data_IF_901049759273
#
_entry.id   IF_901049759273
#
_cell.length_a   1.000
_cell.length_b   1.000
_cell.length_c   1.000
_cell.angle_alpha   90.00
_cell.angle_beta   90.00
_cell.angle_gamma   90.00
#
_symmetry.space_group_name_H-M   'P 1'
#
loop_
_entity.id
_entity.type
_entity.pdbx_description
1 polymer ?
#
# COMPACT_ATOMS: atom_id res chain seq x y z
N UNK A 1 -9.90 -63.54 71.38
CA UNK A 1 -10.56 -62.74 71.38
C UNK A 1 -10.12 -62.04 70.16
N UNK A 2 -10.24 -61.98 69.19
CA UNK A 2 -8.99 -60.90 68.12
C UNK A 2 -9.74 -59.69 67.06
N UNK A 3 -8.77 -59.01 67.61
CA UNK A 3 -9.45 -57.67 66.87
C UNK A 3 -8.62 -57.02 65.38
N UNK A 4 -8.79 -57.11 64.53
CA UNK A 4 -8.14 -56.48 63.31
C UNK A 4 -7.87 -55.13 63.07
N UNK A 5 -6.70 -54.28 63.22
CA UNK A 5 -6.69 -53.19 63.00
C UNK A 5 -6.29 -53.06 61.38
N UNK A 6 -7.54 -52.79 60.81
CA UNK A 6 -7.10 -52.22 59.57
C UNK A 6 -6.78 -50.94 58.81
N UNK A 7 -5.23 -50.36 58.81
CA UNK A 7 -4.30 -49.66 58.15
C UNK A 7 -5.12 -49.38 57.09
N UNK A 8 -5.68 -47.65 56.79
CA UNK A 8 -5.67 -47.10 55.79
C UNK A 8 -4.66 -46.37 55.33
N UNK A 9 -3.95 -46.79 53.96
CA UNK A 9 -3.04 -45.98 53.51
C UNK A 9 -3.81 -44.97 52.85
N UNK A 10 -3.75 -43.59 53.44
CA UNK A 10 -3.92 -42.66 52.32
C UNK A 10 -3.37 -42.07 51.25
N UNK A 11 -3.37 -42.30 50.05
CA UNK A 11 -2.59 -41.81 48.59
C UNK A 11 -3.25 -40.26 48.02
N UNK A 12 -2.29 -39.72 48.92
CA UNK A 12 -2.85 -37.86 48.19
C UNK A 12 -2.04 -38.38 46.36
N UNK A 13 -3.24 -38.14 45.94
CA UNK A 13 -2.97 -37.69 44.72
C UNK A 13 -2.91 -35.88 44.49
N UNK A 14 -1.34 -36.14 43.67
CA UNK A 14 -1.05 -34.57 43.52
C UNK A 14 -1.52 -34.27 42.07
N UNK A 15 -2.38 -33.48 41.82
CA UNK A 15 -2.64 -33.22 40.34
C UNK A 15 -1.58 -32.00 39.93
N UNK A 16 -0.71 -32.05 39.73
CA UNK A 16 -0.07 -30.91 38.99
C UNK A 16 -1.04 -30.09 37.82
N UNK A 17 -2.13 -29.47 37.63
CA UNK A 17 -2.29 -28.45 37.07
C UNK A 17 -1.21 -27.78 36.29
N UNK A 18 -0.56 -28.47 35.40
CA UNK A 18 -0.05 -27.83 34.17
C UNK A 18 -0.49 -26.30 33.23
N UNK A 19 -1.17 -25.21 34.16
CA UNK A 19 -1.56 -24.29 32.91
C UNK A 19 -0.71 -23.94 32.11
N UNK A 20 -0.94 -24.85 30.92
CA UNK A 20 -0.25 -24.31 29.61
C UNK A 20 -1.20 -22.50 29.36
N UNK A 21 -0.19 -21.86 29.55
CA UNK A 21 -0.62 -20.41 29.32
C UNK A 21 -0.06 -20.48 27.55
N UNK A 22 -1.19 -20.32 26.97
CA UNK A 22 -1.67 -19.94 25.42
C UNK A 22 -1.35 -18.89 25.22
N UNK A 23 0.14 -18.15 25.05
CA UNK A 23 0.03 -17.26 24.77
C UNK A 23 -0.41 -16.91 22.85
N UNK A 24 -1.16 -16.10 23.01
CA UNK A 24 -2.00 -15.55 22.09
C UNK A 24 -0.96 -14.74 21.44
N UNK A 25 -0.60 -15.36 20.81
CA UNK A 25 0.53 -14.11 19.22
C UNK A 25 -0.29 -13.56 18.89
N UNK A 26 -0.47 -12.16 19.26
CA UNK A 26 -1.14 -11.23 18.45
C UNK A 26 -0.70 -10.88 17.19
N UNK A 27 -1.42 -11.50 15.96
CA UNK A 27 -1.36 -10.75 14.69
C UNK A 27 -1.51 -9.51 14.96
N UNK A 28 -0.30 -8.41 14.66
CA UNK A 28 -0.44 -7.42 14.09
C UNK A 28 -1.18 -7.14 13.13
N UNK A 29 -2.07 -7.18 12.98
CA UNK A 29 -2.82 -6.72 12.28
C UNK A 29 -3.06 -5.06 12.06
N UNK A 30 -2.01 -4.26 11.74
CA UNK A 30 -1.59 -3.20 12.00
C UNK A 30 -3.18 -2.28 11.73
N UNK A 31 -3.68 -1.65 12.30
CA UNK A 31 -4.97 -1.09 12.51
C UNK A 31 -4.15 0.53 12.06
N UNK A 32 -5.48 1.00 11.23
CA UNK A 32 -4.75 1.97 10.41
C UNK A 32 -5.51 2.99 11.96
N UNK A 33 -4.64 4.22 11.91
CA UNK A 33 -4.72 5.44 12.66
C UNK A 33 -6.56 5.79 12.58
N UNK A 34 -7.13 6.19 13.71
CA UNK A 34 -8.54 7.35 12.94
C UNK A 34 -7.99 8.30 12.41
N UNK A 35 -7.37 8.93 12.71
CA UNK A 35 -6.66 10.02 11.96
C UNK A 35 -6.09 9.98 10.62
N UNK A 36 -5.67 8.76 10.00
CA UNK A 36 -5.05 8.90 8.86
C UNK A 36 -6.13 6.92 8.45
N UNK A 37 -6.46 7.20 7.79
CA UNK A 37 -7.41 5.94 7.71
C UNK A 37 -7.22 5.49 5.95
N UNK A 38 -6.84 4.03 5.78
CA UNK A 38 -6.21 3.30 5.03
C UNK A 38 -7.48 3.47 3.87
N UNK A 39 -6.49 3.45 2.54
CA UNK A 39 -7.42 3.44 0.97
C UNK A 39 -8.66 2.41 1.65
N UNK A 40 -9.73 2.72 1.03
CA UNK A 40 -10.80 1.87 1.05
C UNK A 40 -11.08 0.72 0.02
N UNK A 41 -10.81 -0.27 0.15
CA UNK A 41 -10.86 -1.59 -0.57
C UNK A 41 -12.38 -1.69 -1.25
N UNK A 42 -12.25 -1.74 -2.57
CA UNK A 42 -13.28 -1.97 -3.91
C UNK A 42 -12.93 -3.35 -4.82
N UNK A 43 -14.18 -3.30 -5.03
CA UNK A 43 -14.27 -4.37 -5.94
C UNK A 43 -14.67 -4.01 -7.35
N UNK A 44 -13.71 -4.11 -8.39
CA UNK A 44 -14.15 -4.01 -9.58
C UNK A 44 -13.43 -5.22 -10.59
N UNK A 45 -14.28 -5.94 -11.67
CA UNK A 45 -14.22 -6.87 -12.65
C UNK A 45 -12.88 -7.04 -13.22
N UNK A 46 -12.08 -7.76 -13.15
CA UNK A 46 -10.04 -8.00 -13.87
C UNK A 46 -9.70 -6.47 -13.17
N UNK A 47 -9.62 -6.27 -11.93
CA UNK A 47 -8.78 -5.53 -11.36
C UNK A 47 -8.28 -5.95 -9.65
N UNK A 48 -7.43 -7.02 -9.52
CA UNK A 48 -6.94 -6.99 -8.57
C UNK A 48 -6.15 -6.07 -7.61
N UNK A 49 -6.74 -6.15 -5.86
CA UNK A 49 -6.21 -5.73 -4.98
C UNK A 49 -6.10 -3.87 -5.16
N UNK A 50 -7.60 -3.71 -5.63
CA UNK A 50 -8.03 -2.25 -6.08
C UNK A 50 -9.06 -1.45 -4.68
N UNK A 51 -8.16 -0.38 -4.60
CA UNK A 51 -9.13 0.84 -3.48
C UNK A 51 -9.45 2.05 -3.90
N UNK A 52 -9.80 2.78 -3.22
CA UNK A 52 -9.99 3.84 -3.53
C UNK A 52 -9.03 4.99 -2.33
N UNK A 53 -8.10 5.34 -2.38
CA UNK A 53 -7.18 6.23 -1.78
C UNK A 53 -7.60 7.52 -1.25
N UNK A 54 -8.21 8.22 -2.55
CA UNK A 54 -9.04 9.80 -2.71
C UNK A 54 -10.60 9.22 -3.13
N UNK A 55 -11.52 10.58 -3.41
CA UNK A 55 -12.43 10.36 -4.66
C UNK A 55 -11.91 10.29 -5.78
N UNK A 56 -10.23 11.41 -6.21
CA UNK A 56 -9.71 11.08 -6.92
C UNK A 56 -8.50 10.12 -7.13
N UNK A 57 -8.22 9.42 -6.51
CA UNK A 57 -6.78 8.53 -6.76
C UNK A 57 -7.38 6.93 -6.53
N UNK A 58 -7.11 6.28 -7.26
CA UNK A 58 -6.72 4.94 -7.00
C UNK A 58 -5.76 3.78 -6.79
N UNK A 59 -5.79 2.89 -6.20
CA UNK A 59 -4.63 2.22 -6.26
C UNK A 59 -5.11 0.46 -6.79
N UNK A 60 -4.06 0.00 -7.60
CA UNK A 60 -4.61 -1.41 -7.35
C UNK A 60 -2.93 -2.78 -7.87
N UNK A 61 -3.60 -3.80 -8.38
CA UNK A 61 -2.89 -4.47 -9.64
C UNK A 61 -2.93 -3.82 -10.96
N UNK A 62 -2.44 -4.66 -11.78
CA UNK A 62 -2.23 -4.53 -13.39
C UNK A 62 -3.67 -4.98 -14.09
N UNK A 63 -4.35 -4.11 -14.43
CA UNK A 63 -6.01 -4.35 -15.12
C UNK A 63 -6.05 -5.64 -16.33
N UNK A 64 -7.10 -6.36 -16.22
CA UNK A 64 -6.79 -7.22 -17.29
C UNK A 64 -7.82 -6.10 -18.41
N UNK A 65 -7.90 -6.73 -19.52
CA UNK A 65 -8.56 -5.57 -20.76
C UNK A 65 -9.94 -5.14 -20.24
N UNK A 66 -10.86 -6.16 -19.93
CA UNK A 66 -12.47 -6.13 -19.00
C UNK A 66 -11.97 -5.10 -17.71
N UNK A 67 -10.93 -5.24 -17.28
CA UNK A 67 -10.51 -4.43 -15.82
C UNK A 67 -10.06 -2.61 -16.16
N UNK A 68 -9.82 -2.33 -17.16
CA UNK A 68 -9.44 -1.14 -18.01
C UNK A 68 -11.11 -0.41 -18.37
N UNK A 69 -12.09 -1.25 -18.62
CA UNK A 69 -13.33 -1.00 -18.98
C UNK A 69 -14.12 -0.66 -17.69
N UNK A 70 -13.92 -1.58 -16.68
CA UNK A 70 -14.62 -1.21 -15.67
C UNK A 70 -14.13 -0.29 -14.81
N UNK A 71 -12.61 -0.03 -15.02
CA UNK A 71 -12.17 1.26 -14.74
C UNK A 71 -12.52 2.84 -15.02
N UNK A 72 -12.81 2.74 -16.29
CA UNK A 72 -13.63 4.03 -17.33
C UNK A 72 -14.73 3.81 -16.57
N UNK A 73 -15.78 2.85 -16.37
CA UNK A 73 -17.22 3.59 -15.99
C UNK A 73 -17.27 3.43 -14.69
N UNK A 74 -16.40 3.82 -13.70
CA UNK A 74 -16.35 4.05 -12.87
C UNK A 74 -15.75 5.75 -12.99
N UNK A 75 -15.20 6.25 -13.80
CA UNK A 75 -14.92 7.41 -14.44
C UNK A 75 -13.72 7.81 -14.19
N UNK A 76 -13.13 6.94 -13.85
CA UNK A 76 -11.01 6.62 -13.83
C UNK A 76 -10.91 6.71 -15.56
N UNK A 77 -10.08 8.20 -15.83
CA UNK A 77 -10.04 8.79 -16.87
C UNK A 77 -8.29 8.50 -17.30
N UNK A 78 -7.42 8.48 -16.01
CA UNK A 78 -5.84 8.17 -16.32
C UNK A 78 -5.29 7.13 -15.33
N UNK A 79 -4.51 6.33 -16.08
CA UNK A 79 -3.90 4.99 -15.75
C UNK A 79 -2.57 5.49 -15.64
N UNK A 80 -1.96 5.58 -14.35
CA UNK A 80 -0.17 5.43 -14.20
C UNK A 80 0.18 3.90 -14.03
N UNK A 81 1.02 3.73 -14.84
CA UNK A 81 1.64 2.29 -14.71
C UNK A 81 3.07 2.37 -14.65
N UNK A 82 3.51 1.66 -13.04
CA UNK A 82 5.11 1.68 -12.63
C UNK A 82 5.78 0.56 -12.96
N UNK A 83 5.28 -0.20 -13.63
CA UNK A 83 5.82 -1.29 -13.77
C UNK A 83 6.95 -1.49 -14.67
N UNK A 84 8.40 -2.00 -14.70
CA UNK A 84 9.48 -1.47 -15.97
C UNK A 84 9.20 -1.94 -17.25
N UNK A 85 8.18 -3.18 -17.29
CA UNK A 85 8.19 -3.50 -19.09
C UNK A 85 6.73 -4.17 -19.38
N UNK A 86 6.17 -3.79 -20.51
CA UNK A 86 4.39 -4.37 -20.93
C UNK A 86 3.89 -3.81 -20.77
N UNK A 87 4.51 -2.46 -20.55
CA UNK A 87 3.29 -1.40 -20.52
C UNK A 87 2.30 -0.80 -21.94
N UNK A 88 3.24 -1.10 -22.86
CA UNK A 88 2.54 -0.20 -24.37
C UNK A 88 1.66 -0.86 -24.54
N UNK A 89 1.25 -2.31 -24.30
CA UNK A 89 -0.07 -2.86 -24.56
C UNK A 89 -1.30 -2.64 -24.08
N UNK A 90 -1.38 -2.25 -22.37
CA UNK A 90 -2.16 -1.80 -21.88
C UNK A 90 -2.11 -0.24 -22.10
N UNK A 91 -0.99 0.51 -22.35
CA UNK A 91 -1.40 1.72 -23.03
C UNK A 91 -2.03 2.65 -24.33
N UNK A 92 -1.81 0.92 -25.15
CA UNK A 92 -2.72 1.41 -26.25
C UNK A 92 -4.45 1.11 -25.94
N UNK A 93 -4.53 -0.51 -25.27
CA UNK A 93 -6.25 -0.31 -24.80
C UNK A 93 -6.33 0.85 -24.19
N UNK A 94 -5.98 1.04 -22.85
CA UNK A 94 -6.05 2.41 -22.61
C UNK A 94 -6.35 3.75 -23.22
N UNK A 95 -5.73 4.32 -24.35
CA UNK A 95 -5.78 5.16 -25.34
C UNK A 95 -6.85 4.78 -26.39
N UNK A 96 -7.55 3.79 -26.22
CA UNK A 96 -8.57 3.26 -26.79
C UNK A 96 -9.67 3.43 -26.43
N UNK A 97 -10.03 2.86 -25.26
CA UNK A 97 -10.80 3.58 -24.08
C UNK A 97 -10.98 5.09 -23.88
N UNK A 98 -10.11 5.99 -24.35
CA UNK A 98 -10.57 7.51 -23.98
C UNK A 98 -9.33 7.79 -22.75
N UNK A 99 -8.62 6.85 -22.55
CA UNK A 99 -7.96 7.24 -20.96
C UNK A 99 -6.95 7.75 -21.33
N UNK A 100 -6.44 8.52 -20.44
CA UNK A 100 -4.64 8.77 -19.97
C UNK A 100 -3.95 7.66 -20.16
N UNK A 101 -2.58 7.85 -20.52
CA UNK A 101 -1.83 6.39 -19.67
C UNK A 101 -0.37 7.19 -20.23
N UNK A 102 0.09 6.95 -18.68
CA UNK A 102 1.47 7.45 -18.49
C UNK A 102 2.21 6.53 -17.94
N UNK A 103 3.51 6.27 -18.34
CA UNK A 103 4.35 4.94 -17.64
C UNK A 103 5.10 5.76 -17.07
N UNK A 104 5.74 5.67 -15.64
CA UNK A 104 6.43 5.47 -14.71
C UNK A 104 7.54 4.57 -13.91
N UNK A 105 8.01 3.40 -14.85
CA UNK A 105 8.48 2.81 -14.90
C UNK A 105 9.98 2.98 -13.94
N UNK A 106 9.77 2.16 -12.46
CA UNK A 106 11.01 2.23 -11.65
C UNK A 106 11.31 0.66 -10.79
N UNK A 107 11.89 0.74 -10.53
CA UNK A 107 12.69 -0.86 -9.92
C UNK A 107 12.55 -0.55 -7.89
N UNK A 108 12.14 -1.25 -7.68
CA UNK A 108 11.54 -1.37 -6.68
C UNK A 108 13.57 -2.01 -5.23
N UNK A 109 13.96 -2.28 -5.66
CA UNK A 109 15.13 -2.31 -5.38
C UNK A 109 16.02 -1.24 -5.17
N UNK A 110 16.27 -0.60 -6.39
CA UNK A 110 17.33 0.65 -6.68
C UNK A 110 16.06 1.92 -7.12
N UNK A 111 14.89 2.43 -5.72
CA UNK A 111 13.86 3.51 -5.97
C UNK A 111 15.01 4.82 -6.60
N UNK A 112 14.43 5.82 -7.17
CA UNK A 112 14.80 6.91 -7.86
C UNK A 112 13.50 7.78 -7.32
N UNK A 113 13.86 9.52 -7.39
CA UNK A 113 13.35 10.42 -6.83
C UNK A 113 12.22 10.61 -8.18
N UNK A 114 12.82 10.48 -9.51
CA UNK A 114 11.95 11.43 -9.94
C UNK A 114 10.68 10.46 -10.68
N UNK A 115 10.33 9.13 -10.85
CA UNK A 115 9.10 8.80 -10.68
C UNK A 115 8.16 9.33 -9.71
N UNK A 116 8.61 9.25 -8.52
CA UNK A 116 7.49 9.59 -7.19
C UNK A 116 7.37 11.14 -7.72
N UNK A 117 8.26 12.23 -8.35
CA UNK A 117 8.27 13.57 -8.62
C UNK A 117 7.06 13.44 -9.43
N UNK A 118 7.60 13.19 -10.65
CA UNK A 118 6.07 13.36 -11.78
C UNK A 118 5.00 12.52 -11.24
N UNK A 119 5.02 11.72 -10.39
CA UNK A 119 3.51 11.19 -10.54
C UNK A 119 3.28 12.37 -9.31
N UNK A 120 3.68 13.10 -8.37
CA UNK A 120 3.13 14.11 -7.44
C UNK A 120 2.54 15.06 -8.41
N UNK A 121 3.55 15.92 -9.21
CA UNK A 121 3.58 16.96 -10.01
C UNK A 121 2.11 16.75 -11.03
N UNK A 122 1.92 15.40 -11.60
CA UNK A 122 1.26 14.99 -12.54
C UNK A 122 -0.52 15.19 -11.71
N UNK A 123 -0.85 14.92 -10.01
CA UNK A 123 -2.09 14.70 -9.79
C UNK A 123 -1.94 16.06 -9.00
N UNK A 124 -1.03 16.87 -8.97
CA UNK A 124 -1.30 18.56 -8.54
C UNK A 124 -1.46 19.34 -9.94
N UNK A 125 -1.10 19.24 -10.98
CA UNK A 125 -1.61 19.53 -12.22
C UNK A 125 -2.90 19.49 -12.86
N UNK A 126 -3.15 18.49 -12.36
CA UNK A 126 -4.58 17.91 -12.90
C UNK A 126 -5.51 17.43 -11.67
N UNK A 127 -5.95 18.31 -11.22
CA UNK A 127 -7.02 18.15 -9.93
C UNK A 127 -8.36 17.53 -10.37
N UNK A 128 -8.50 17.68 -11.45
CA UNK A 128 -9.87 17.20 -11.98
C UNK A 128 -10.15 15.65 -12.55
N UNK A 129 -8.62 15.12 -12.62
CA UNK A 129 -8.71 13.79 -13.12
C UNK A 129 -8.48 12.67 -12.22
N UNK A 130 -9.48 11.70 -12.60
CA UNK A 130 -9.43 10.34 -11.71
C UNK A 130 -8.28 9.37 -11.65
N UNK A 131 -6.85 9.31 -11.01
CA UNK A 131 -5.83 8.47 -11.78
C UNK A 131 -6.28 6.85 -10.79
N UNK A 132 -5.67 6.09 -11.75
CA UNK A 132 -5.73 4.70 -10.80
C UNK A 132 -3.99 4.71 -11.42
N UNK A 133 -3.24 4.00 -10.20
CA UNK A 133 -1.97 3.89 -10.34
C UNK A 133 -1.76 2.43 -9.97
N UNK A 134 -1.02 1.82 -10.68
CA UNK A 134 -0.98 0.52 -10.64
C UNK A 134 0.88 -0.44 -10.38
N UNK A 135 1.23 -1.12 -10.13
CA UNK A 135 2.35 -2.18 -10.94
C UNK A 135 1.48 -3.58 -11.30
N UNK A 136 2.09 -4.68 -10.84
CA UNK A 136 1.90 -5.86 -11.85
C UNK A 136 0.49 -6.59 -10.40
N UNK A 137 1.04 -6.48 -9.25
CA UNK A 137 0.37 -7.06 -7.93
C UNK A 137 -0.76 -5.83 -7.27
N UNK A 138 0.01 -4.49 -7.37
CA UNK A 138 -0.24 -3.47 -6.76
C UNK A 138 -0.39 -3.41 -5.03
N UNK A 139 0.78 -3.96 -5.20
CA UNK A 139 1.21 -4.24 -3.46
C UNK A 139 2.90 -3.37 -3.51
N UNK A 140 3.74 -3.95 -3.71
CA UNK A 140 5.29 -3.07 -3.14
C UNK A 140 5.28 -1.63 -3.85
N UNK A 141 5.32 -1.58 -5.26
CA UNK A 141 5.46 -0.31 -5.78
C UNK A 141 4.34 0.44 -6.19
N UNK A 142 3.27 -0.37 -6.21
CA UNK A 142 2.07 0.98 -6.05
C UNK A 142 1.58 1.09 -4.63
N UNK A 143 2.20 0.62 -4.03
CA UNK A 143 2.09 1.35 -2.05
C UNK A 143 3.10 2.02 -1.74
N UNK A 144 4.69 2.29 -2.09
CA UNK A 144 5.55 3.23 -2.58
C UNK A 144 4.88 4.64 -3.10
N UNK A 145 4.02 4.20 -4.31
CA UNK A 145 3.67 5.08 -5.08
C UNK A 145 2.34 6.49 -3.97
N UNK A 146 1.66 5.08 -3.52
CA UNK A 146 0.84 6.13 -2.77
C UNK A 146 1.33 6.41 -1.27
N UNK A 147 2.59 5.86 -0.83
CA UNK A 147 2.99 6.13 0.76
C UNK A 147 3.70 7.34 0.45
N UNK A 148 4.23 7.67 -0.55
CA UNK A 148 4.62 9.24 -1.33
C UNK A 148 3.46 10.33 -1.18
N UNK A 149 2.33 9.96 -1.90
CA UNK A 149 1.44 10.49 -1.92
C UNK A 149 0.72 11.19 -0.38
N UNK A 150 0.62 10.10 0.48
CA UNK A 150 0.43 10.75 1.64
C UNK A 150 0.99 11.39 2.34
N UNK A 151 2.61 10.79 2.52
CA UNK A 151 3.75 11.82 2.60
C UNK A 151 3.55 13.17 2.60
N UNK A 152 3.57 13.33 1.15
CA UNK A 152 3.72 14.92 0.37
C UNK A 152 2.70 15.41 0.81
N UNK A 153 1.14 14.58 0.43
CA UNK A 153 0.08 15.54 0.24
C UNK A 153 -0.72 15.19 1.59
N UNK A 154 -0.62 14.53 1.85
CA UNK A 154 -1.39 14.37 3.57
C UNK A 154 -1.14 14.48 4.85
N UNK A 155 0.41 14.75 4.55
CA UNK A 155 1.27 14.90 5.89
C UNK A 155 1.21 13.63 6.63
N UNK A 156 1.27 12.79 6.07
CA UNK A 156 1.07 11.09 7.33
C UNK A 156 2.69 10.89 7.69
N UNK A 157 2.76 10.65 8.27
CA UNK A 157 4.39 9.81 8.97
C UNK A 157 4.70 8.71 7.91
N UNK A 158 5.94 8.62 7.86
CA UNK A 158 6.59 7.39 7.37
C UNK A 158 6.20 6.01 7.89
N UNK A 159 5.93 6.38 9.05
CA UNK A 159 5.16 4.73 9.89
C UNK A 159 4.05 4.72 9.59
N UNK A 160 3.13 5.60 8.98
CA UNK A 160 1.69 5.36 9.25
C UNK A 160 1.63 5.19 7.79
N UNK A 161 2.29 5.46 7.16
CA UNK A 161 2.16 4.99 5.23
C UNK A 161 2.64 3.63 4.86
N UNK A 162 3.57 3.24 6.08
CA UNK A 162 4.36 1.87 6.04
C UNK A 162 3.10 1.00 6.37
N UNK A 163 2.46 1.18 7.36
CA UNK A 163 1.16 0.49 8.04
C UNK A 163 0.28 0.02 7.04
N UNK A 164 0.02 1.24 5.98
CA UNK A 164 -0.85 1.07 4.65
C UNK A 164 -0.15 0.43 3.52
N UNK A 165 1.08 0.84 3.53
CA UNK A 165 1.60 -0.52 2.67
C UNK A 165 1.51 -1.96 3.17
N UNK A 166 2.05 -1.94 4.21
CA UNK A 166 1.62 -3.35 5.10
C UNK A 166 0.39 -4.04 4.71
N UNK A 167 -0.78 -3.07 5.01
CA UNK A 167 -2.19 -3.49 4.91
C UNK A 167 -2.49 -4.20 3.18
N UNK A 168 -2.27 -3.92 2.31
CA UNK A 168 -2.16 -4.01 0.86
C UNK A 168 -0.92 -4.91 0.51
N UNK A 169 -0.09 -5.60 1.24
CA UNK A 169 0.30 -6.86 0.88
C UNK A 169 2.46 -6.58 0.48
N UNK A 170 2.74 -5.61 1.47
CA UNK A 170 3.58 -5.22 1.38
C UNK A 170 5.07 -6.14 1.06
N UNK A 171 5.76 -6.37 0.06
CA UNK A 171 6.43 -7.80 0.84
C UNK A 171 8.16 -7.04 0.94
N UNK A 172 8.43 -7.18 2.56
CA UNK A 172 9.68 -6.57 2.94
C UNK A 172 10.86 -7.56 1.99
N UNK A 173 10.93 -8.59 2.01
CA UNK A 173 11.94 -9.68 1.69
C UNK A 173 12.18 -9.09 0.22
N UNK A 174 11.12 -9.34 -0.74
CA UNK A 174 11.62 -9.01 -2.45
C UNK A 174 11.88 -7.80 -2.17
N UNK A 175 11.23 -6.48 -1.60
CA UNK A 175 11.93 -5.07 -1.72
C UNK A 175 12.61 -4.23 -0.82
N UNK A 176 13.42 -5.08 -0.03
CA UNK A 176 13.80 -4.45 1.37
C UNK A 176 14.25 -3.00 1.12
N UNK A 177 15.05 -2.43 -0.20
CA UNK A 177 15.27 -1.19 -0.07
C UNK A 177 13.95 -0.12 -0.07
N UNK A 178 13.22 -0.95 -0.03
CA UNK A 178 12.08 0.22 -0.06
C UNK A 178 11.65 0.97 1.25
N UNK A 179 12.33 -0.21 2.52
CA UNK A 179 11.87 -0.05 3.81
C UNK A 179 12.60 1.31 4.30
N UNK A 180 14.27 1.38 3.77
CA UNK A 180 14.51 2.90 3.81
C UNK A 180 14.30 3.70 3.17
N UNK A 181 13.81 3.75 2.01
CA UNK A 181 13.77 4.79 1.49
C UNK A 181 12.38 5.51 1.59
N UNK A 182 11.39 4.57 1.91
CA UNK A 182 10.67 5.55 2.42
C UNK A 182 10.43 5.63 3.97
N UNK A 183 11.69 5.29 4.21
CA UNK A 183 11.80 6.13 6.29
C UNK A 183 12.49 7.29 5.43
N UNK A 184 13.05 7.45 4.66
CA UNK A 184 14.24 8.64 4.64
C UNK A 184 13.24 9.88 3.15
N UNK A 185 12.15 9.28 3.07
CA UNK A 185 11.05 9.89 2.06
C UNK A 185 10.66 11.40 2.22
N UNK A 186 10.30 11.29 3.35
CA UNK A 186 10.35 13.24 4.18
C UNK A 186 11.23 13.80 3.91
N UNK A 187 12.42 13.31 4.29
CA UNK A 187 13.26 14.13 4.17
C UNK A 187 13.87 14.27 2.70
N UNK A 188 13.84 13.78 2.29
CA UNK A 188 14.06 14.31 0.49
C UNK A 188 12.76 15.04 -0.34
N UNK A 189 11.97 14.44 0.47
CA UNK A 189 10.39 15.84 0.05
C UNK A 189 11.14 17.24 0.21
N UNK A 190 11.81 17.57 0.88
CA UNK A 190 12.10 18.58 1.61
C UNK A 190 13.65 19.32 1.07
N UNK A 191 14.41 18.57 0.61
CA UNK A 191 16.01 18.60 0.45
C UNK A 191 16.04 18.40 -1.27
N UNK A 192 15.31 17.34 -2.16
CA UNK A 192 15.77 17.03 -3.40
C UNK A 192 15.30 18.10 -4.36
N UNK A 193 15.83 18.01 -5.55
CA UNK A 193 15.64 19.38 -6.70
C UNK A 193 14.19 18.57 -7.03
N UNK A 194 13.96 17.64 -7.54
CA UNK A 194 13.07 17.20 -8.11
C UNK A 194 11.34 17.13 -7.49
N UNK A 195 11.32 17.54 -6.04
CA UNK A 195 10.41 17.50 -5.43
C UNK A 195 10.24 18.89 -4.94
N UNK A 196 11.36 19.46 -4.99
CA UNK A 196 11.32 21.19 -4.84
C UNK A 196 10.55 22.06 -5.94
N UNK A 197 11.16 21.44 -7.68
CA UNK A 197 10.56 22.00 -8.80
C UNK A 197 9.18 21.71 -8.44
N UNK A 198 8.07 21.09 -8.14
CA UNK A 198 7.04 20.88 -8.02
C UNK A 198 6.11 21.83 -7.12
N UNK A 199 7.32 22.03 -5.88
CA UNK A 199 6.47 23.10 -4.72
C UNK A 199 6.40 24.67 -5.24
N UNK A 200 7.89 24.88 -6.01
CA UNK A 200 7.68 26.24 -6.82
C UNK A 200 6.67 26.71 -7.94
N UNK A 201 6.52 25.80 -9.08
CA UNK A 201 5.20 25.65 -9.62
C UNK A 201 3.73 25.65 -9.02
N UNK A 202 3.64 25.78 -7.67
CA UNK A 202 2.35 25.83 -6.86
C UNK A 202 2.26 27.31 -6.87
N UNK A 203 3.52 27.91 -6.43
CA UNK A 203 3.76 29.69 -5.79
C UNK A 203 3.57 30.33 -6.73
N UNK A 204 3.84 30.08 -8.26
CA UNK A 204 3.74 31.29 -9.20
C UNK A 204 2.42 30.78 -10.07
N UNK A 205 1.06 30.44 -9.89
CA UNK A 205 0.34 30.25 -10.87
C UNK A 205 -0.66 31.65 -9.90
N UNK A 206 -0.89 32.53 -9.82
CA UNK A 206 -2.03 33.72 -9.61
C UNK A 206 -2.05 34.31 -10.93
#
# INVERSE_FOLDING_TARGET
MRTFFRSFCLMALLTILCAGGITQQATDSAKADPQHPFARRLTAKGVGNFAEVTPKLYRGAQPEAQGLESLKKMGINTIVDVRLTGTGKEGAVAKRLGMDFIALPWHCLFPKDDPFAKFLAYLREHPDKKVFVHCRYGDDRTGMMIAAYRMAVEGWSAEDARKEMNAFGFHKMVCASLVGYEKSFPSRLKKDREFQDISKKSAGGH
#
